data_IF_453478420325
#
_entry.id   IF_453478420325
#
_cell.length_a   1.000
_cell.length_b   1.000
_cell.length_c   1.000
_cell.angle_alpha   90.00
_cell.angle_beta   90.00
_cell.angle_gamma   90.00
#
_symmetry.space_group_name_H-M   'P 1'
#
loop_
_entity.id
_entity.type
_entity.pdbx_description
1 polymer ?
#
# COMPACT_ATOMS: atom_id res chain seq x y z
N UNK A 1 -22.65 -7.08 -10.14
CA UNK A 1 -22.04 -7.34 -8.60
C UNK A 1 -22.10 -5.79 -8.15
N UNK A 2 -22.34 -6.15 -6.66
CA UNK A 2 -22.39 -4.68 -6.00
C UNK A 2 -20.87 -4.11 -5.36
N UNK A 3 -20.87 -3.09 -6.06
CA UNK A 3 -19.44 -2.33 -5.62
C UNK A 3 -19.66 -1.92 -4.26
N UNK A 4 -18.61 -2.31 -3.50
CA UNK A 4 -18.32 -1.79 -2.04
C UNK A 4 -18.62 -0.04 -1.93
N UNK A 5 -17.32 0.00 -3.12
CA UNK A 5 -17.32 1.48 -2.99
C UNK A 5 -18.67 2.27 -2.97
N UNK A 6 -19.36 1.75 -4.28
CA UNK A 6 -20.83 2.52 -4.14
C UNK A 6 -21.78 2.61 -3.18
N UNK A 7 -21.68 1.64 -2.90
CA UNK A 7 -22.48 1.21 -1.45
C UNK A 7 -22.20 2.29 -0.24
N UNK A 8 -20.84 2.22 -0.08
CA UNK A 8 -20.43 3.20 1.14
C UNK A 8 -20.35 4.75 0.74
N UNK A 9 -20.52 4.86 -0.74
CA UNK A 9 -20.35 6.34 -1.17
C UNK A 9 -21.84 6.45 -1.15
N UNK A 10 -22.82 5.86 -1.46
CA UNK A 10 -24.71 6.00 -1.24
C UNK A 10 -24.73 6.53 0.39
N UNK A 11 -23.94 5.69 1.37
CA UNK A 11 -24.41 6.04 2.92
C UNK A 11 -23.73 7.00 3.35
N UNK A 12 -22.38 7.62 2.76
CA UNK A 12 -22.29 8.81 2.70
C UNK A 12 -22.81 9.54 2.54
N UNK A 13 -23.44 10.12 1.65
CA UNK A 13 -24.29 10.89 1.16
C UNK A 13 -25.50 11.24 2.14
N UNK A 14 -26.16 10.41 2.99
CA UNK A 14 -27.10 10.39 4.02
C UNK A 14 -26.71 10.85 5.36
N UNK A 15 -25.00 11.02 5.44
CA UNK A 15 -24.64 10.81 7.01
C UNK A 15 -24.35 12.39 6.95
N UNK A 16 -24.43 13.02 8.58
CA UNK A 16 -24.40 14.37 8.84
C UNK A 16 -22.53 14.34 8.96
N UNK A 17 -22.51 15.95 9.52
CA UNK A 17 -21.14 15.41 9.99
C UNK A 17 -20.23 15.09 10.75
N UNK A 18 -21.21 14.67 12.08
CA UNK A 18 -20.66 13.44 13.34
C UNK A 18 -20.82 12.19 12.61
N UNK A 19 -21.43 11.54 11.72
CA UNK A 19 -21.08 10.45 11.08
C UNK A 19 -20.04 10.87 10.13
N UNK A 20 -19.94 11.54 10.05
CA UNK A 20 -18.52 11.81 8.82
C UNK A 20 -17.29 11.15 9.28
N UNK A 21 -17.56 11.87 10.30
CA UNK A 21 -16.46 12.26 11.28
C UNK A 21 -15.59 10.44 12.00
N UNK A 22 -17.63 10.05 12.28
CA UNK A 22 -16.99 8.86 12.73
C UNK A 22 -16.33 7.71 11.77
N UNK A 23 -16.67 7.99 10.35
CA UNK A 23 -16.13 7.13 9.39
C UNK A 23 -14.97 7.24 8.88
N UNK A 24 -14.84 8.88 9.20
CA UNK A 24 -13.22 9.11 8.75
C UNK A 24 -12.29 8.46 9.76
N UNK A 25 -12.31 8.09 10.92
CA UNK A 25 -11.91 7.14 12.14
C UNK A 25 -11.50 5.81 11.73
N UNK A 26 -12.61 5.26 11.05
CA UNK A 26 -12.51 3.64 10.68
C UNK A 26 -11.90 3.93 9.68
N UNK A 27 -11.77 4.67 8.73
CA UNK A 27 -10.84 4.72 7.87
C UNK A 27 -9.39 4.54 7.62
N UNK A 28 -9.30 5.69 9.11
CA UNK A 28 -7.81 5.61 9.36
C UNK A 28 -7.44 4.17 9.93
N UNK A 29 -8.29 3.90 10.97
CA UNK A 29 -8.13 2.73 11.50
C UNK A 29 -8.22 1.45 10.74
N UNK A 30 -8.21 1.45 9.65
CA UNK A 30 -8.82 -0.03 8.51
C UNK A 30 -7.11 0.56 7.77
N UNK A 31 -7.20 1.95 7.52
CA UNK A 31 -5.83 1.34 6.89
C UNK A 31 -4.43 1.47 7.47
N UNK A 32 -4.44 1.88 8.96
CA UNK A 32 -3.37 1.07 9.72
C UNK A 32 -3.08 -0.09 10.02
N UNK A 33 -4.45 -0.44 10.27
CA UNK A 33 -4.32 -2.48 10.07
C UNK A 33 -4.16 -2.92 8.81
N UNK A 34 -4.27 -2.43 7.59
CA UNK A 34 -3.87 -2.99 6.60
C UNK A 34 -2.33 -3.10 6.17
N UNK A 35 -1.85 -1.74 6.76
CA UNK A 35 -0.12 -1.49 6.38
C UNK A 35 0.51 -2.48 7.36
N UNK A 36 -0.29 -2.58 8.82
CA UNK A 36 0.66 -3.54 9.04
C UNK A 36 0.51 -4.57 9.11
N UNK A 37 -0.25 -5.14 8.41
CA UNK A 37 -0.88 -6.49 7.66
C UNK A 37 0.62 -6.83 6.99
N UNK A 38 0.58 -5.68 5.69
CA UNK A 38 0.93 -5.59 4.67
C UNK A 38 2.54 -5.86 5.02
N UNK A 39 3.16 -4.98 6.57
CA UNK A 39 4.01 -4.96 6.85
C UNK A 39 5.04 -6.52 7.08
N UNK A 40 3.88 -7.20 7.67
CA UNK A 40 4.67 -8.79 8.39
C UNK A 40 4.89 -9.59 7.10
N UNK A 41 4.09 -9.11 5.81
CA UNK A 41 4.59 -9.77 4.50
C UNK A 41 5.96 -10.02 3.99
N UNK A 42 6.62 -8.45 4.28
CA UNK A 42 8.22 -8.47 3.84
C UNK A 42 8.86 -8.70 5.29
N UNK A 43 10.36 -9.10 4.19
CA UNK A 43 11.46 -9.38 4.90
C UNK A 43 12.47 -8.77 4.17
N UNK A 44 14.09 -8.61 4.57
CA UNK A 44 15.32 -8.17 4.39
C UNK A 44 15.43 -8.80 3.41
N UNK A 45 15.64 -8.25 2.11
CA UNK A 45 16.21 -9.45 0.66
C UNK A 45 14.59 -9.38 -0.02
N UNK A 46 13.92 -9.42 0.32
CA UNK A 46 12.47 -10.11 -0.88
C UNK A 46 12.85 -8.63 -1.94
N UNK A 47 12.75 -9.07 -2.81
CA UNK A 47 12.85 -8.41 -4.32
C UNK A 47 11.20 -7.88 -4.61
N UNK A 48 10.98 -6.82 -4.45
CA UNK A 48 9.98 -5.95 -4.87
C UNK A 48 9.75 -5.28 -5.70
N UNK A 49 8.37 -4.84 -6.32
CA UNK A 49 8.04 -3.65 -7.12
C UNK A 49 6.79 -2.65 -6.57
N UNK A 50 7.21 -1.29 -6.96
CA UNK A 50 6.49 -0.56 -7.16
C UNK A 50 6.03 0.54 -7.70
N UNK A 51 4.80 1.18 -7.99
CA UNK A 51 5.11 2.16 -8.85
C UNK A 51 5.42 3.81 -7.98
N UNK A 52 6.68 4.04 -9.42
CA UNK A 52 7.10 5.67 -8.84
C UNK A 52 6.07 6.20 -9.45
N UNK A 53 5.66 7.67 -8.15
CA UNK A 53 4.40 8.41 -9.03
C UNK A 53 5.43 9.60 -9.24
N UNK A 54 6.95 9.78 -9.39
CA UNK A 54 7.82 10.77 -9.94
C UNK A 54 7.73 10.49 -11.58
N UNK A 55 8.30 8.67 -11.69
CA UNK A 55 8.23 8.61 -13.06
C UNK A 55 7.06 8.23 -13.67
N UNK A 56 5.82 7.46 -13.37
CA UNK A 56 4.92 6.97 -13.43
C UNK A 56 4.93 5.51 -13.76
N UNK A 57 6.01 5.07 -13.62
CA UNK A 57 6.54 3.93 -14.19
C UNK A 57 6.35 2.32 -12.56
N UNK A 58 6.45 1.15 -13.03
CA UNK A 58 7.11 -0.04 -12.10
C UNK A 58 8.18 0.43 -12.27
N UNK A 59 8.74 0.16 -10.66
CA UNK A 59 10.34 0.13 -10.17
C UNK A 59 10.63 -1.24 -9.37
N UNK A 60 11.78 -1.86 -9.84
CA UNK A 60 11.79 -2.55 -8.72
C UNK A 60 13.17 -2.61 -8.12
N UNK A 61 13.15 -3.37 -6.75
CA UNK A 61 13.85 -3.31 -5.77
C UNK A 61 14.36 -4.54 -4.62
N UNK A 62 15.11 -4.18 -3.91
CA UNK A 62 15.37 -5.16 -2.85
C UNK A 62 14.80 -4.56 -1.28
N UNK A 63 14.08 -5.13 -0.54
CA UNK A 63 13.79 -4.86 0.68
C UNK A 63 15.31 -4.48 1.67
N UNK A 64 15.66 -3.75 1.65
CA UNK A 64 16.84 -3.00 3.09
C UNK A 64 16.39 -3.14 4.61
N UNK A 65 15.30 -2.78 4.37
CA UNK A 65 14.67 -2.64 6.29
C UNK A 65 12.76 -2.46 5.91
N UNK A 66 12.76 -3.14 7.20
CA UNK A 66 11.17 -3.35 7.36
C UNK A 66 11.11 -2.45 8.48
N UNK A 67 10.43 -1.27 8.85
CA UNK A 67 9.83 -0.37 9.76
C UNK A 67 8.83 -0.56 9.89
N UNK A 68 8.10 0.08 11.16
CA UNK A 68 6.78 0.01 11.68
C UNK A 68 5.73 0.41 10.12
N UNK A 69 6.09 1.74 9.79
CA UNK A 69 5.51 2.17 8.79
C UNK A 69 5.20 2.11 7.33
N UNK A 70 6.87 1.68 7.28
CA UNK A 70 7.63 1.99 5.79
C UNK A 70 8.67 0.93 5.74
N UNK A 71 8.39 0.20 4.76
CA UNK A 71 9.48 -0.58 4.11
C UNK A 71 11.05 0.63 3.38
N UNK A 72 11.78 0.24 3.97
CA UNK A 72 12.97 1.25 2.85
C UNK A 72 13.55 -0.25 1.88
N UNK A 73 13.33 0.14 0.64
CA UNK A 73 13.94 -0.45 -0.27
C UNK A 73 15.08 0.54 -0.92
N UNK A 74 15.66 -0.78 -1.92
CA UNK A 74 17.02 -0.04 -2.32
C UNK A 74 16.57 -0.31 -4.32
N UNK A 75 16.74 0.29 -5.25
CA UNK A 75 15.91 0.07 -6.83
C UNK A 75 17.64 -0.55 -7.23
N UNK A 76 17.14 -1.85 -8.17
CA UNK A 76 17.92 -2.12 -8.83
C UNK A 76 19.04 -1.13 -9.78
N UNK A 77 18.35 -0.22 -10.34
CA UNK A 77 18.71 0.67 -10.91
C UNK A 77 19.41 2.01 -10.37
N UNK A 78 20.59 1.90 -10.38
CA UNK A 78 20.98 3.22 -9.35
C UNK A 78 21.16 3.10 -8.21
N UNK A 79 20.56 2.21 -7.38
CA UNK A 79 21.09 2.02 -5.83
C UNK A 79 20.55 2.82 -4.74
N UNK A 80 19.44 3.35 -5.18
CA UNK A 80 18.59 4.86 -4.73
C UNK A 80 17.99 4.25 -3.41
N UNK A 81 17.53 4.50 -2.38
CA UNK A 81 16.97 3.85 -0.95
C UNK A 81 15.68 4.76 -1.42
N UNK A 82 14.23 4.35 -1.02
CA UNK A 82 13.62 4.58 -0.96
C UNK A 82 12.44 4.16 0.10
N UNK A 83 11.50 5.16 0.86
CA UNK A 83 10.93 4.56 1.62
C UNK A 83 9.55 4.58 1.10
N UNK A 84 8.77 3.47 0.91
CA UNK A 84 7.82 3.00 0.50
C UNK A 84 6.54 2.39 1.26
N UNK A 85 5.24 2.52 1.08
CA UNK A 85 4.33 2.13 2.26
C UNK A 85 4.33 0.31 2.04
N UNK A 86 4.66 -0.51 2.72
CA UNK A 86 3.84 -1.73 2.51
C UNK A 86 2.73 -2.21 1.78
N UNK A 87 1.86 -1.38 1.46
CA UNK A 87 0.49 -1.45 0.84
C UNK A 87 0.76 -1.29 -0.49
N UNK A 88 1.73 -0.60 -0.68
CA UNK A 88 1.84 -0.13 -2.07
C UNK A 88 3.30 -0.75 -2.68
N UNK A 89 3.91 -2.06 -2.11
CA UNK A 89 4.74 -2.81 -2.50
C UNK A 89 4.30 -4.11 -2.99
N UNK A 90 4.77 -4.79 -4.20
CA UNK A 90 4.12 -5.95 -4.21
C UNK A 90 5.51 -6.97 -4.82
N UNK A 91 5.55 -8.03 -3.92
CA UNK A 91 6.57 -9.04 -4.35
C UNK A 91 6.40 -9.42 -5.62
N UNK A 92 8.01 -9.69 -6.31
CA UNK A 92 8.36 -9.88 -7.64
C UNK A 92 7.27 -10.98 -7.46
N UNK A 93 8.01 -12.44 -6.41
CA UNK A 93 7.40 -13.70 -6.64
C UNK A 93 5.95 -13.77 -6.81
N UNK A 94 5.15 -12.72 -6.51
CA UNK A 94 3.68 -12.95 -6.29
C UNK A 94 3.04 -12.40 -8.08
N UNK A 95 3.88 -11.92 -8.52
CA UNK A 95 3.72 -10.98 -9.58
C UNK A 95 3.37 -12.30 -10.81
N UNK A 96 2.66 -12.34 -11.23
CA UNK A 96 2.38 -13.70 -12.61
C UNK A 96 2.66 -13.02 -13.55
N UNK A 97 3.95 -13.15 -14.32
CA UNK A 97 4.80 -13.57 -15.56
C UNK A 97 3.09 -13.66 -16.47
N UNK A 98 2.65 -13.35 -17.46
CA UNK A 98 1.50 -13.79 -18.07
C UNK A 98 2.23 -14.87 -18.79
N UNK A 99 1.54 -15.86 -18.97
CA UNK A 99 2.15 -16.94 -19.82
C UNK A 99 1.46 -16.44 -21.04
#
# INVERSE_FOLDING_TARGET
MTNLVTKASELIYQMDSDQLRQVSEAIQLKRTHLAKQAIRNFVKGDMVQFTSSRTGGKVNATVEKVNKKYVIVSTHIGGEKWRVPATMLTKLSDIKVGA
#
